data_IF_193151656733
#
_entry.id   IF_193151656733
#
_cell.length_a   1.000
_cell.length_b   1.000
_cell.length_c   1.000
_cell.angle_alpha   90.00
_cell.angle_beta   90.00
_cell.angle_gamma   90.00
#
_symmetry.space_group_name_H-M   'P 1'
#
loop_
_entity.id
_entity.type
_entity.pdbx_description
1 polymer ?
2 non-polymer ?
3 non-polymer ?
4 water ?
#
# COMPACT_ATOMS: atom_id res chain seq x y z
N UNK A 3 -16.02 19.48 -7.66
CA UNK A 3 -15.18 18.33 -8.13
C UNK A 3 -15.89 17.57 -9.26
N UNK A 4 -15.17 17.40 -10.38
CA UNK A 4 -15.70 16.87 -11.66
C UNK A 4 -16.06 15.39 -11.61
N UNK A 5 -16.77 14.94 -12.66
CA UNK A 5 -17.27 13.58 -12.74
C UNK A 5 -16.41 12.66 -13.59
N UNK A 6 -15.38 13.18 -14.25
CA UNK A 6 -14.49 12.36 -15.07
C UNK A 6 -13.58 11.46 -14.21
N UNK A 7 -12.88 12.08 -13.27
CA UNK A 7 -11.93 11.37 -12.42
C UNK A 7 -12.63 10.57 -11.32
N UNK A 8 -13.90 10.91 -11.04
CA UNK A 8 -14.71 10.15 -10.08
C UNK A 8 -15.38 8.93 -10.72
N UNK A 9 -15.58 8.97 -12.04
CA UNK A 9 -16.08 7.80 -12.79
C UNK A 9 -15.02 6.74 -12.86
N UNK A 10 -13.78 7.15 -13.17
CA UNK A 10 -12.61 6.29 -13.06
C UNK A 10 -12.33 5.74 -11.63
N UNK A 11 -12.58 6.53 -10.60
CA UNK A 11 -12.40 6.07 -9.22
C UNK A 11 -13.35 4.91 -8.91
N UNK A 12 -14.62 5.08 -9.26
CA UNK A 12 -15.64 4.06 -9.03
C UNK A 12 -15.41 2.81 -9.85
N UNK A 13 -14.95 2.98 -11.09
CA UNK A 13 -14.68 1.83 -11.95
C UNK A 13 -13.54 1.01 -11.39
N UNK A 14 -12.53 1.71 -10.91
CA UNK A 14 -11.38 1.10 -10.32
C UNK A 14 -11.78 0.28 -9.08
N UNK A 15 -12.59 0.88 -8.21
CA UNK A 15 -13.11 0.18 -7.05
C UNK A 15 -13.97 -1.03 -7.44
N UNK A 16 -14.82 -0.88 -8.44
CA UNK A 16 -15.72 -1.96 -8.84
C UNK A 16 -14.97 -3.12 -9.46
N UNK A 17 -13.80 -2.85 -10.03
CA UNK A 17 -13.03 -3.90 -10.69
C UNK A 17 -12.09 -4.59 -9.72
N UNK A 18 -11.93 -4.03 -8.52
CA UNK A 18 -10.93 -4.49 -7.56
C UNK A 18 -11.42 -5.64 -6.69
N UNK A 19 -10.69 -6.74 -6.64
CA UNK A 19 -10.97 -7.82 -5.71
C UNK A 19 -10.07 -7.70 -4.49
N UNK A 20 -8.83 -7.27 -4.71
CA UNK A 20 -7.83 -7.09 -3.67
C UNK A 20 -7.55 -5.61 -3.48
N UNK A 21 -7.42 -5.21 -2.24
CA UNK A 21 -7.12 -3.80 -1.93
C UNK A 21 -5.96 -3.75 -0.93
N UNK A 23 -4.11 -2.28 2.14
CA UNK A 23 -4.58 -1.64 3.36
C UNK A 23 -3.43 -1.17 4.20
N UNK A 24 -3.41 0.13 4.45
CA UNK A 24 -2.40 0.73 5.22
C UNK A 24 -2.90 0.99 6.61
N UNK A 25 -2.13 0.59 7.61
CA UNK A 25 -2.51 0.72 9.03
C UNK A 25 -1.32 1.29 9.74
N UNK A 26 -1.56 1.84 10.91
CA UNK A 26 -0.52 2.39 11.77
C UNK A 26 0.10 1.30 12.62
N UNK A 27 1.35 0.98 12.35
CA UNK A 27 1.97 -0.16 12.96
C UNK A 27 2.79 0.18 14.17
N UNK A 28 3.50 -0.84 14.64
CA UNK A 28 4.34 -0.75 15.82
C UNK A 28 5.45 0.26 15.56
N UNK A 29 5.78 1.02 16.61
CA UNK A 29 6.96 1.87 16.61
C UNK A 29 6.89 3.02 15.63
N UNK A 30 5.71 3.35 15.18
CA UNK A 30 5.52 4.56 14.40
C UNK A 30 5.61 4.34 12.93
N UNK A 31 5.64 3.08 12.50
CA UNK A 31 5.85 2.78 11.10
C UNK A 31 4.53 2.41 10.51
N UNK A 32 4.24 2.87 9.26
CA UNK A 32 3.09 2.34 8.57
C UNK A 32 3.31 0.89 8.21
N UNK A 33 2.22 0.18 7.96
CA UNK A 33 2.28 -1.18 7.58
C UNK A 33 1.25 -1.29 6.46
N UNK A 34 1.52 -2.15 5.49
CA UNK A 34 0.56 -2.43 4.41
C UNK A 34 0.33 -3.94 4.25
N UNK A 35 -0.92 -4.33 3.98
CA UNK A 35 -1.35 -5.72 3.85
C UNK A 35 -2.45 -5.77 2.80
N UNK A 36 -2.44 -6.77 1.96
CA UNK A 36 -3.51 -7.00 0.98
C UNK A 36 -4.70 -7.61 1.70
N UNK A 39 -11.81 -7.48 -0.98
CA UNK A 39 -13.03 -6.69 -0.95
C UNK A 39 -14.26 -7.57 -0.98
N UNK A 40 -15.10 -7.51 0.05
CA UNK A 40 -16.35 -8.28 0.08
C UNK A 40 -17.50 -7.53 -0.57
N UNK A 41 -17.67 -6.27 -0.21
CA UNK A 41 -18.79 -5.45 -0.66
C UNK A 41 -18.38 -3.98 -0.48
N UNK A 42 -19.03 -3.05 -1.18
CA UNK A 42 -18.81 -1.64 -0.97
C UNK A 42 -20.09 -0.92 -1.35
N UNK A 43 -20.15 0.33 -0.94
CA UNK A 43 -21.17 1.26 -1.37
C UNK A 43 -20.48 2.55 -1.83
N UNK A 44 -20.46 2.76 -3.14
CA UNK A 44 -19.69 3.83 -3.77
C UNK A 44 -18.26 3.87 -3.30
N UNK A 45 -17.83 5.08 -2.93
CA UNK A 45 -16.54 5.35 -2.30
C UNK A 45 -16.62 5.56 -0.78
N UNK A 46 -17.79 5.37 -0.17
CA UNK A 46 -17.95 5.68 1.25
C UNK A 46 -17.72 4.46 2.16
N UNK A 47 -18.19 3.28 1.77
CA UNK A 47 -18.09 2.13 2.65
C UNK A 47 -17.59 0.94 1.91
N UNK A 48 -16.67 0.22 2.57
CA UNK A 48 -15.99 -0.94 2.05
C UNK A 48 -15.93 -2.02 3.09
N UNK A 49 -16.42 -3.20 2.74
CA UNK A 49 -16.31 -4.35 3.64
C UNK A 49 -15.20 -5.23 3.15
N UNK A 50 -14.26 -5.55 4.05
CA UNK A 50 -13.04 -6.24 3.70
C UNK A 50 -12.93 -7.49 4.52
N UNK A 51 -12.25 -8.50 4.00
CA UNK A 51 -11.88 -9.62 4.85
C UNK A 51 -10.40 -9.86 4.79
N UNK A 52 -9.90 -10.44 5.86
CA UNK A 52 -8.53 -10.84 5.97
C UNK A 52 -8.51 -11.98 7.01
N UNK A 53 -7.35 -12.60 7.17
CA UNK A 53 -7.27 -13.69 8.10
C UNK A 53 -7.22 -13.11 9.50
N UNK A 54 -7.91 -13.78 10.42
CA UNK A 54 -7.83 -13.49 11.84
C UNK A 54 -6.40 -13.43 12.38
N UNK A 55 -6.13 -12.40 13.17
CA UNK A 55 -4.79 -12.10 13.66
C UNK A 55 -4.95 -11.24 14.90
N UNK A 56 -4.45 -11.73 16.02
CA UNK A 56 -4.61 -11.02 17.29
C UNK A 56 -3.75 -9.76 17.35
N UNK A 57 -2.62 -9.79 16.66
CA UNK A 57 -1.75 -8.64 16.52
C UNK A 57 -2.46 -7.48 15.81
N UNK A 59 -5.83 -7.21 15.53
CA UNK A 59 -6.96 -6.80 16.35
C UNK A 59 -6.47 -5.78 17.41
N UNK A 60 -5.35 -6.05 18.06
CA UNK A 60 -4.84 -5.10 19.07
C UNK A 60 -4.39 -3.78 18.46
N UNK A 61 -3.72 -3.85 17.32
CA UNK A 61 -3.35 -2.69 16.56
C UNK A 61 -4.57 -1.82 16.30
N UNK A 62 -5.60 -2.41 15.69
CA UNK A 62 -6.72 -1.61 15.26
C UNK A 62 -7.57 -1.06 16.40
N UNK A 63 -7.51 -1.69 17.58
CA UNK A 63 -8.21 -1.17 18.76
C UNK A 63 -7.46 0.01 19.37
N UNK A 64 -6.14 -0.01 19.28
CA UNK A 64 -5.34 1.17 19.66
C UNK A 64 -5.53 2.30 18.65
N UNK A 65 -5.53 2.00 17.36
CA UNK A 65 -5.51 3.02 16.33
C UNK A 65 -6.20 2.51 15.09
N UNK A 66 -7.44 2.98 14.88
CA UNK A 66 -8.25 2.51 13.73
C UNK A 66 -8.19 3.43 12.50
N UNK A 67 -7.25 4.36 12.46
CA UNK A 67 -7.03 5.18 11.26
C UNK A 67 -6.23 4.45 10.21
N UNK A 68 -6.80 4.32 9.01
CA UNK A 68 -6.22 3.51 7.92
C UNK A 68 -6.41 4.19 6.58
N UNK A 69 -5.80 3.62 5.56
CA UNK A 69 -6.10 4.00 4.17
C UNK A 69 -6.22 2.75 3.33
N UNK A 70 -6.97 2.86 2.23
CA UNK A 70 -7.09 1.86 1.19
C UNK A 70 -6.43 2.39 -0.06
N UNK A 71 -5.75 1.54 -0.81
CA UNK A 71 -5.22 1.96 -2.08
C UNK A 71 -5.61 0.95 -3.15
N UNK A 72 -6.15 1.46 -4.25
CA UNK A 72 -6.60 0.67 -5.40
C UNK A 72 -5.67 0.98 -6.54
N UNK A 73 -4.92 -0.04 -6.93
CA UNK A 73 -4.02 0.02 -8.05
C UNK A 73 -4.74 -0.06 -9.40
N UNK A 74 -4.43 0.86 -10.30
CA UNK A 74 -4.86 0.74 -11.69
C UNK A 74 -3.88 -0.18 -12.43
N UNK A 75 -4.41 -1.25 -13.04
CA UNK A 75 -3.57 -2.32 -13.62
C UNK A 75 -3.18 -2.04 -15.06
N UNK A 76 -3.73 -0.98 -15.65
CA UNK A 76 -3.49 -0.69 -17.07
C UNK A 76 -2.82 0.65 -17.31
N UNK A 77 -2.54 1.41 -16.26
CA UNK A 77 -1.85 2.69 -16.40
C UNK A 77 -1.36 3.18 -15.05
N UNK A 78 -0.42 4.12 -15.06
CA UNK A 78 0.16 4.60 -13.81
C UNK A 78 -0.84 5.54 -13.11
N UNK A 79 -1.67 4.96 -12.25
CA UNK A 79 -2.76 5.67 -11.60
C UNK A 79 -3.35 4.82 -10.49
N UNK A 80 -3.97 5.49 -9.54
CA UNK A 80 -4.57 4.79 -8.43
C UNK A 80 -5.42 5.68 -7.57
N UNK A 81 -6.16 5.04 -6.67
CA UNK A 81 -7.07 5.75 -5.75
C UNK A 81 -6.73 5.39 -4.35
N UNK A 83 -8.09 5.95 -0.50
CA UNK A 83 -9.09 6.44 0.45
C UNK A 83 -8.55 6.39 1.86
N UNK A 84 -8.91 7.41 2.62
CA UNK A 84 -8.49 7.51 3.99
C UNK A 84 -9.72 7.57 4.89
N UNK A 85 -9.67 6.89 6.03
CA UNK A 85 -10.75 6.91 7.04
C UNK A 85 -10.46 5.97 8.20
N UNK A 86 -11.49 5.40 8.78
CA UNK A 86 -11.37 4.53 9.95
C UNK A 86 -12.00 3.15 9.67
N UNK A 87 -11.56 2.15 10.41
CA UNK A 87 -12.00 0.78 10.18
C UNK A 87 -12.54 0.18 11.47
N UNK A 88 -13.47 -0.77 11.37
CA UNK A 88 -13.97 -1.47 12.56
C UNK A 88 -14.08 -2.95 12.23
N UNK A 89 -13.63 -3.79 13.16
CA UNK A 89 -13.75 -5.21 13.02
C UNK A 89 -15.18 -5.61 13.37
N UNK A 90 -15.79 -6.45 12.53
CA UNK A 90 -17.13 -6.96 12.73
C UNK A 90 -17.00 -8.37 13.32
N UNK A 91 -17.03 -8.44 14.66
CA UNK A 91 -16.82 -9.70 15.36
C UNK A 91 -18.03 -10.62 15.32
N UNK A 92 -19.19 -10.05 15.02
CA UNK A 92 -20.47 -10.76 15.13
C UNK A 92 -20.76 -11.65 13.92
N UNK A 93 -21.27 -12.85 14.20
CA UNK A 93 -21.59 -13.79 13.16
C UNK A 93 -22.65 -13.24 12.21
N UNK A 94 -23.62 -12.51 12.72
CA UNK A 94 -24.65 -11.95 11.83
C UNK A 94 -24.03 -11.16 10.64
N UNK A 95 -23.10 -10.23 10.93
CA UNK A 95 -22.40 -9.44 9.92
C UNK A 95 -21.61 -10.31 8.97
N UNK A 96 -20.91 -11.31 9.52
CA UNK A 96 -20.08 -12.21 8.72
C UNK A 96 -20.90 -13.05 7.77
N UNK A 97 -22.09 -13.43 8.23
CA UNK A 97 -23.01 -14.14 7.38
C UNK A 97 -23.49 -13.23 6.24
N UNK A 99 -22.08 -10.60 4.92
CA UNK A 99 -21.00 -10.19 4.02
C UNK A 99 -20.39 -11.34 3.23
N UNK A 100 -20.72 -12.57 3.58
CA UNK A 100 -20.16 -13.73 2.90
C UNK A 100 -20.57 -13.79 1.45
N UNK A 101 -19.57 -13.96 0.59
CA UNK A 101 -19.72 -13.99 -0.85
C UNK A 101 -19.15 -15.32 -1.31
N UNK A 102 -19.77 -15.93 -2.32
CA UNK A 102 -19.11 -17.00 -3.09
C UNK A 102 -17.73 -16.47 -3.55
N UNK A 103 -16.66 -17.21 -3.24
CA UNK A 103 -15.30 -16.71 -3.37
C UNK A 103 -14.57 -16.78 -2.04
N UNK A 104 -15.33 -16.56 -0.95
CA UNK A 104 -14.79 -16.68 0.37
C UNK A 104 -14.43 -18.15 0.64
N UNK A 105 -15.14 -19.08 0.01
CA UNK A 105 -14.91 -20.50 0.28
C UNK A 105 -13.48 -20.91 -0.08
N UNK A 106 -12.81 -20.15 -0.94
CA UNK A 106 -11.43 -20.46 -1.31
C UNK A 106 -10.50 -20.18 -0.16
N UNK A 107 -10.71 -19.07 0.54
CA UNK A 107 -9.82 -18.69 1.64
C UNK A 107 -10.23 -19.31 2.97
N UNK A 108 -11.54 -19.46 3.15
CA UNK A 108 -12.11 -19.90 4.39
C UNK A 108 -12.94 -21.15 4.21
N UNK A 109 -12.26 -22.32 4.09
CA UNK A 109 -12.95 -23.59 3.75
C UNK A 109 -14.02 -24.09 4.74
N UNK A 110 -13.96 -23.66 6.00
CA UNK A 110 -15.03 -24.01 6.91
C UNK A 110 -16.22 -23.05 6.87
N UNK A 111 -16.18 -22.02 6.02
CA UNK A 111 -17.38 -21.20 5.79
C UNK A 111 -17.47 -20.02 6.73
N UNK A 112 -18.69 -19.58 7.00
CA UNK A 112 -18.90 -18.43 7.88
C UNK A 112 -18.23 -18.59 9.25
N UNK A 113 -18.18 -19.84 9.73
CA UNK A 113 -17.62 -20.20 11.04
C UNK A 113 -16.15 -20.55 11.02
N UNK A 114 -15.52 -20.44 9.86
CA UNK A 114 -14.09 -20.62 9.78
C UNK A 114 -13.44 -19.63 10.76
N UNK A 115 -12.60 -20.13 11.67
CA UNK A 115 -12.01 -19.22 12.66
C UNK A 115 -11.03 -18.20 12.08
N UNK A 116 -10.59 -18.42 10.85
CA UNK A 116 -9.70 -17.47 10.22
C UNK A 116 -10.41 -16.35 9.47
N UNK A 117 -11.72 -16.46 9.31
CA UNK A 117 -12.53 -15.46 8.62
C UNK A 117 -12.80 -14.26 9.51
N UNK A 118 -12.24 -13.11 9.13
CA UNK A 118 -12.50 -11.83 9.81
C UNK A 118 -13.04 -10.82 8.80
N UNK A 119 -14.11 -10.10 9.16
CA UNK A 119 -14.72 -9.11 8.29
C UNK A 119 -14.53 -7.76 8.94
N UNK A 120 -14.42 -6.72 8.13
CA UNK A 120 -14.15 -5.37 8.65
C UNK A 120 -14.90 -4.39 7.81
N UNK A 121 -15.21 -3.25 8.40
CA UNK A 121 -15.99 -2.22 7.71
C UNK A 121 -15.16 -0.97 7.75
N UNK A 122 -14.75 -0.51 6.57
CA UNK A 122 -14.04 0.73 6.41
C UNK A 122 -14.97 1.86 6.01
N UNK A 123 -14.87 3.00 6.70
CA UNK A 123 -15.62 4.20 6.35
C UNK A 123 -14.64 5.27 5.87
N UNK A 124 -14.80 5.68 4.61
CA UNK A 124 -13.89 6.65 3.98
C UNK A 124 -14.35 8.03 4.32
N UNK A 125 -13.40 8.93 4.55
CA UNK A 125 -13.69 10.34 4.78
C UNK A 125 -13.13 11.22 3.66
N UNK A 126 -11.96 10.86 3.13
CA UNK A 126 -11.26 11.62 2.10
C UNK A 126 -10.73 10.67 1.04
N UNK A 127 -10.63 11.17 -0.18
CA UNK A 127 -10.10 10.42 -1.30
C UNK A 127 -8.99 11.21 -1.94
N UNK A 128 -8.15 10.50 -2.67
CA UNK A 128 -7.06 11.08 -3.41
C UNK A 128 -6.92 10.26 -4.70
N UNK A 129 -7.17 10.88 -5.84
CA UNK A 129 -6.98 10.22 -7.13
C UNK A 129 -5.65 10.64 -7.79
N UNK A 130 -4.84 9.65 -8.13
CA UNK A 130 -3.51 9.86 -8.71
C UNK A 130 -3.56 9.49 -10.18
N UNK A 131 -3.21 10.46 -11.01
CA UNK A 131 -3.03 10.23 -12.42
C UNK A 131 -2.19 11.34 -13.03
N UNK A 132 -1.41 10.99 -14.04
CA UNK A 132 -0.57 11.93 -14.78
C UNK A 132 0.43 12.59 -13.85
N UNK A 133 1.01 11.83 -12.92
CA UNK A 133 1.93 12.35 -11.88
C UNK A 133 1.34 13.46 -11.04
N UNK A 134 0.01 13.51 -10.96
CA UNK A 134 -0.70 14.51 -10.16
C UNK A 134 -1.74 13.82 -9.32
N UNK A 135 -2.28 14.54 -8.36
CA UNK A 135 -3.41 14.01 -7.62
C UNK A 135 -4.45 15.03 -7.33
N UNK A 136 -5.70 14.58 -7.28
CA UNK A 136 -6.83 15.38 -6.90
C UNK A 136 -7.34 14.82 -5.60
N UNK A 137 -7.44 15.68 -4.59
CA UNK A 137 -7.96 15.32 -3.30
C UNK A 137 -9.41 15.75 -3.17
N UNK A 138 -10.24 14.89 -2.60
CA UNK A 138 -11.65 15.21 -2.43
C UNK A 138 -12.19 14.65 -1.11
N UNK A 139 -13.23 15.30 -0.60
CA UNK A 139 -13.92 14.85 0.61
C UNK A 139 -15.08 13.99 0.16
N UNK A 140 -15.23 12.79 0.74
CA UNK A 140 -16.19 11.82 0.22
C UNK A 140 -17.64 12.37 0.33
N UNK A 141 -17.94 13.02 1.43
CA UNK A 141 -19.29 13.59 1.66
C UNK A 141 -19.66 14.79 0.79
N UNK A 142 -18.70 15.39 0.10
CA UNK A 142 -19.00 16.44 -0.87
C UNK A 142 -19.37 15.88 -2.25
N UNK A 143 -18.91 14.66 -2.54
CA UNK A 143 -19.10 14.04 -3.86
C UNK A 143 -19.78 12.68 -3.72
N UNK B 3 14.11 -18.37 7.42
CA UNK B 3 15.57 -18.32 7.11
C UNK B 3 15.99 -19.21 5.89
N UNK B 4 15.11 -20.09 5.38
CA UNK B 4 15.38 -20.84 4.13
C UNK B 4 15.65 -19.90 2.94
N UNK B 5 16.55 -20.31 2.05
CA UNK B 5 17.02 -19.44 0.95
C UNK B 5 15.93 -19.11 -0.07
N UNK B 6 14.89 -19.94 -0.15
CA UNK B 6 13.77 -19.74 -1.07
C UNK B 6 13.19 -18.32 -0.98
N UNK B 7 12.96 -17.86 0.26
CA UNK B 7 12.27 -16.58 0.48
C UNK B 7 13.03 -15.45 -0.15
N UNK B 8 14.28 -15.29 0.22
CA UNK B 8 15.09 -14.21 -0.35
C UNK B 8 15.04 -14.20 -1.89
N UNK B 9 15.15 -15.39 -2.49
CA UNK B 9 15.05 -15.56 -3.95
C UNK B 9 13.62 -15.33 -4.44
N UNK B 10 12.61 -15.85 -3.73
CA UNK B 10 11.19 -15.64 -4.09
C UNK B 10 10.78 -14.16 -3.92
N UNK B 11 11.09 -13.58 -2.77
CA UNK B 11 10.91 -12.15 -2.54
C UNK B 11 11.68 -11.34 -3.56
N UNK B 12 12.85 -11.82 -3.98
CA UNK B 12 13.60 -11.04 -4.98
C UNK B 12 12.93 -11.03 -6.33
N UNK B 13 12.44 -12.20 -6.75
CA UNK B 13 11.65 -12.27 -7.98
C UNK B 13 10.49 -11.30 -7.86
N UNK B 14 9.82 -11.33 -6.71
CA UNK B 14 8.70 -10.43 -6.47
C UNK B 14 9.07 -8.99 -6.70
N UNK B 15 10.18 -8.57 -6.10
CA UNK B 15 10.70 -7.23 -6.30
C UNK B 15 11.01 -6.95 -7.78
N UNK B 16 11.73 -7.87 -8.42
CA UNK B 16 12.15 -7.67 -9.80
C UNK B 16 11.00 -7.65 -10.79
N UNK B 17 9.87 -8.23 -10.42
CA UNK B 17 8.81 -8.44 -11.38
C UNK B 17 8.05 -7.17 -11.77
N UNK B 18 8.22 -6.09 -11.00
CA UNK B 18 7.63 -4.79 -11.36
C UNK B 18 8.55 -3.63 -10.98
N UNK B 19 8.45 -2.56 -11.76
CA UNK B 19 9.22 -1.36 -11.50
C UNK B 19 8.50 -0.44 -10.51
N UNK B 20 7.27 -0.82 -10.15
CA UNK B 20 6.37 0.00 -9.29
C UNK B 20 6.35 -0.56 -7.89
N UNK B 21 6.50 0.32 -6.91
CA UNK B 21 6.42 -0.12 -5.53
C UNK B 21 5.44 0.77 -4.82
N UNK B 23 4.29 2.65 -1.56
CA UNK B 23 5.07 3.21 -0.46
C UNK B 23 4.11 3.76 0.58
N UNK B 24 4.17 3.20 1.79
CA UNK B 24 3.37 3.70 2.89
C UNK B 24 4.11 4.74 3.73
N UNK B 25 3.44 5.84 4.02
CA UNK B 25 4.00 6.91 4.79
C UNK B 25 2.98 7.35 5.85
N UNK B 26 3.47 8.12 6.81
CA UNK B 26 2.65 8.69 7.85
C UNK B 26 2.09 10.02 7.39
N UNK B 27 0.81 10.05 7.03
CA UNK B 27 0.18 11.23 6.48
C UNK B 27 -0.37 12.18 7.54
N UNK B 28 -1.02 13.23 7.08
CA UNK B 28 -1.59 14.24 7.99
C UNK B 28 -2.66 13.62 8.85
N UNK B 29 -2.77 14.14 10.07
CA UNK B 29 -3.85 13.80 10.99
C UNK B 29 -3.84 12.35 11.46
N UNK B 30 -2.67 11.71 11.38
CA UNK B 30 -2.49 10.39 11.95
C UNK B 30 -2.98 9.24 11.09
N UNK B 31 -3.31 9.53 9.82
CA UNK B 31 -3.70 8.52 8.84
C UNK B 31 -2.51 8.05 7.99
N UNK B 32 -2.40 6.73 7.73
CA UNK B 32 -1.37 6.32 6.80
C UNK B 32 -1.78 6.70 5.39
N UNK B 33 -0.80 6.83 4.53
CA UNK B 33 -1.06 7.17 3.16
C UNK B 33 -0.22 6.19 2.37
N UNK B 34 -0.72 5.80 1.21
CA UNK B 34 -0.01 4.95 0.29
C UNK B 34 0.06 5.65 -1.04
N UNK B 35 1.25 5.66 -1.63
CA UNK B 35 1.50 6.11 -3.00
C UNK B 35 2.35 5.12 -3.78
N UNK B 36 2.08 5.01 -5.08
CA UNK B 36 2.95 4.26 -6.00
C UNK B 36 4.21 5.08 -6.34
N UNK B 39 10.78 2.14 -8.73
CA UNK B 39 12.00 1.56 -8.28
C UNK B 39 13.06 1.86 -9.32
N UNK B 40 14.03 2.69 -8.95
CA UNK B 40 15.18 2.98 -9.77
C UNK B 40 16.22 1.86 -9.62
N UNK B 41 16.41 1.37 -8.41
CA UNK B 41 17.45 0.38 -8.15
C UNK B 41 17.17 -0.31 -6.84
N UNK B 42 17.63 -1.54 -6.71
CA UNK B 42 17.68 -2.12 -5.39
C UNK B 42 18.90 -2.99 -5.17
N UNK B 43 19.23 -3.17 -3.88
CA UNK B 43 20.23 -4.10 -3.45
C UNK B 43 19.58 -5.20 -2.62
N UNK B 44 19.26 -6.33 -3.25
CA UNK B 44 18.52 -7.36 -2.56
C UNK B 44 17.31 -6.77 -1.85
N UNK B 45 17.10 -7.16 -0.60
CA UNK B 45 16.02 -6.59 0.23
C UNK B 45 16.51 -5.55 1.20
N UNK B 46 17.77 -5.17 1.07
CA UNK B 46 18.40 -4.24 2.01
C UNK B 46 18.14 -2.78 1.70
N UNK B 47 18.12 -2.45 0.42
CA UNK B 47 18.17 -1.04 0.02
C UNK B 47 17.44 -0.84 -1.30
N UNK B 48 16.61 0.19 -1.34
CA UNK B 48 15.86 0.55 -2.54
C UNK B 48 16.07 2.01 -2.85
N UNK B 49 16.25 2.33 -4.11
CA UNK B 49 16.33 3.73 -4.54
C UNK B 49 15.09 3.92 -5.40
N UNK B 50 14.33 4.96 -5.06
CA UNK B 50 13.02 5.13 -5.68
C UNK B 50 12.89 6.51 -6.25
N UNK B 51 12.03 6.61 -7.24
CA UNK B 51 11.67 7.89 -7.83
C UNK B 51 10.20 8.26 -7.61
N UNK B 52 9.97 9.55 -7.36
CA UNK B 52 8.62 10.09 -7.34
C UNK B 52 8.67 11.57 -7.73
N UNK B 53 7.50 12.11 -7.99
CA UNK B 53 7.37 13.53 -8.32
C UNK B 53 7.58 14.41 -7.09
N UNK B 54 8.39 15.47 -7.27
CA UNK B 54 8.54 16.48 -6.22
C UNK B 54 7.17 17.03 -5.89
N UNK B 55 6.75 16.81 -4.66
CA UNK B 55 5.63 17.54 -4.07
C UNK B 55 6.16 18.10 -2.76
N UNK B 56 5.94 19.38 -2.52
CA UNK B 56 6.34 19.98 -1.24
C UNK B 56 5.67 19.26 -0.05
N UNK B 57 4.41 18.88 -0.20
CA UNK B 57 3.72 18.09 0.82
C UNK B 57 4.55 16.87 1.23
N UNK B 59 7.61 16.01 0.62
CA UNK B 59 8.96 16.33 1.08
C UNK B 59 8.94 16.80 2.52
N UNK B 60 8.09 17.78 2.81
CA UNK B 60 7.90 18.27 4.17
C UNK B 60 7.54 17.15 5.13
N UNK B 61 6.64 16.25 4.72
CA UNK B 61 6.25 15.09 5.52
C UNK B 61 7.41 14.13 5.78
N UNK B 62 8.16 13.77 4.75
CA UNK B 62 9.32 12.89 4.94
C UNK B 62 10.42 13.52 5.80
N UNK B 63 10.53 14.84 5.75
CA UNK B 63 11.46 15.58 6.59
C UNK B 63 11.13 15.45 8.09
N UNK B 64 9.85 15.41 8.42
CA UNK B 64 9.40 15.36 9.79
C UNK B 64 9.21 13.93 10.26
N UNK B 65 8.93 13.02 9.32
CA UNK B 65 8.72 11.63 9.69
C UNK B 65 9.09 10.75 8.50
N UNK B 66 10.21 10.04 8.60
CA UNK B 66 10.74 9.21 7.51
C UNK B 66 10.56 7.72 7.71
N UNK B 67 9.65 7.33 8.59
CA UNK B 67 9.32 5.95 8.81
C UNK B 67 8.32 5.54 7.77
N UNK B 68 8.70 4.55 6.98
CA UNK B 68 7.89 4.18 5.88
C UNK B 68 7.83 2.68 5.76
N UNK B 69 7.00 2.23 4.86
CA UNK B 69 7.09 0.85 4.45
C UNK B 69 6.89 0.75 2.95
N UNK B 70 7.46 -0.29 2.39
CA UNK B 70 7.27 -0.63 0.96
C UNK B 70 6.44 -1.89 0.86
N UNK B 71 5.62 -1.99 -0.19
CA UNK B 71 4.85 -3.23 -0.42
C UNK B 71 4.92 -3.65 -1.88
N UNK B 72 5.12 -4.94 -2.12
CA UNK B 72 5.20 -5.50 -3.45
C UNK B 72 4.20 -6.60 -3.48
N UNK B 73 3.40 -6.68 -4.54
CA UNK B 73 2.37 -7.70 -4.55
C UNK B 73 2.35 -8.43 -5.87
N UNK B 74 1.97 -9.71 -5.83
CA UNK B 74 1.29 -10.31 -7.01
C UNK B 74 -0.06 -10.93 -6.61
N UNK B 75 -1.12 -10.22 -6.97
CA UNK B 75 -2.50 -10.63 -6.71
C UNK B 75 -2.83 -11.99 -7.28
N UNK B 76 -2.13 -12.41 -8.35
CA UNK B 76 -2.36 -13.72 -8.97
C UNK B 76 -2.01 -14.86 -8.02
N UNK B 77 -0.92 -14.72 -7.27
CA UNK B 77 -0.58 -15.69 -6.24
C UNK B 77 -1.18 -15.33 -4.87
N UNK B 78 -1.83 -14.18 -4.77
CA UNK B 78 -2.17 -13.59 -3.47
C UNK B 78 -0.96 -13.68 -2.49
N UNK B 79 0.18 -13.23 -3.00
CA UNK B 79 1.41 -13.12 -2.24
C UNK B 79 1.82 -11.65 -2.27
N UNK B 80 2.50 -11.27 -1.21
CA UNK B 80 3.02 -9.95 -1.11
C UNK B 80 4.23 -9.94 -0.21
N UNK B 81 5.00 -8.87 -0.32
CA UNK B 81 6.14 -8.69 0.51
C UNK B 81 6.09 -7.29 1.07
N UNK B 83 8.28 -4.45 3.41
CA UNK B 83 9.53 -4.11 4.06
C UNK B 83 9.30 -2.84 4.81
N UNK B 84 9.87 -2.78 6.02
CA UNK B 84 9.71 -1.66 6.94
C UNK B 84 11.08 -1.03 7.23
N UNK B 85 11.11 0.29 7.28
CA UNK B 85 12.37 1.02 7.31
C UNK B 85 12.20 2.50 7.23
N UNK B 86 13.28 3.21 6.89
CA UNK B 86 13.31 4.66 6.81
C UNK B 86 13.88 5.10 5.48
N UNK B 87 13.48 6.29 5.07
CA UNK B 87 13.77 6.77 3.74
C UNK B 87 14.47 8.14 3.84
N UNK B 88 15.43 8.41 2.95
CA UNK B 88 16.01 9.75 2.89
C UNK B 88 15.95 10.27 1.46
N UNK B 89 15.75 11.57 1.31
CA UNK B 89 15.70 12.22 -0.01
C UNK B 89 17.13 12.47 -0.43
N UNK B 90 17.47 12.11 -1.65
CA UNK B 90 18.80 12.40 -2.16
C UNK B 90 18.80 13.66 -3.02
N UNK B 91 19.37 14.72 -2.49
CA UNK B 91 19.33 16.03 -3.14
C UNK B 91 20.46 16.30 -4.14
N UNK B 92 21.52 15.51 -4.08
CA UNK B 92 22.69 15.79 -4.90
C UNK B 92 22.55 15.24 -6.31
N UNK B 93 23.04 16.00 -7.27
CA UNK B 93 22.85 15.71 -8.68
C UNK B 93 23.65 14.48 -9.09
N UNK B 94 24.82 14.29 -8.47
CA UNK B 94 25.62 13.08 -8.67
C UNK B 94 24.79 11.80 -8.51
N UNK B 95 24.08 11.72 -7.41
CA UNK B 95 23.28 10.53 -7.10
C UNK B 95 22.11 10.39 -8.07
N UNK B 96 21.46 11.51 -8.33
CA UNK B 96 20.36 11.59 -9.22
C UNK B 96 20.76 11.13 -10.58
N UNK B 97 21.95 11.52 -11.03
CA UNK B 97 22.51 11.08 -12.30
C UNK B 97 22.84 9.58 -12.32
N UNK B 99 21.48 7.28 -10.56
CA UNK B 99 20.28 6.47 -10.40
C UNK B 99 19.31 6.56 -11.57
N UNK B 100 19.47 7.60 -12.41
CA UNK B 100 18.63 7.80 -13.59
C UNK B 100 18.56 6.54 -14.44
N UNK B 101 17.37 6.22 -14.96
CA UNK B 101 17.20 5.06 -15.82
C UNK B 101 16.38 5.42 -17.04
N UNK B 102 16.41 4.54 -18.03
CA UNK B 102 15.45 4.58 -19.12
C UNK B 102 14.04 4.61 -18.55
N UNK B 103 13.15 5.33 -19.23
CA UNK B 103 11.80 5.46 -18.71
C UNK B 103 11.66 6.27 -17.43
N UNK B 104 12.74 6.87 -16.95
CA UNK B 104 12.64 8.09 -16.19
C UNK B 104 12.21 9.20 -17.14
N UNK B 105 12.64 9.08 -18.40
CA UNK B 105 12.45 10.11 -19.40
C UNK B 105 10.98 10.36 -19.68
N UNK B 106 10.18 9.31 -19.54
CA UNK B 106 8.75 9.36 -19.77
C UNK B 106 8.09 10.28 -18.75
N UNK B 107 8.69 10.34 -17.56
CA UNK B 107 8.11 11.06 -16.44
C UNK B 107 8.77 12.38 -16.21
N UNK B 108 10.05 12.47 -16.55
CA UNK B 108 10.82 13.67 -16.32
C UNK B 108 11.47 14.12 -17.64
N UNK B 109 10.68 14.81 -18.48
CA UNK B 109 11.12 15.30 -19.79
C UNK B 109 12.41 16.11 -19.79
N UNK B 110 12.69 16.86 -18.74
CA UNK B 110 13.88 17.74 -18.69
C UNK B 110 15.12 17.07 -18.10
N UNK B 111 15.09 15.75 -17.96
CA UNK B 111 16.26 15.00 -17.59
C UNK B 111 16.54 15.03 -16.11
N UNK B 112 17.78 14.76 -15.76
CA UNK B 112 18.25 14.75 -14.40
C UNK B 112 17.91 16.04 -13.68
N UNK B 113 17.90 17.14 -14.42
CA UNK B 113 17.59 18.44 -13.80
C UNK B 113 16.11 18.79 -13.76
N UNK B 114 15.23 17.88 -14.18
CA UNK B 114 13.79 18.13 -14.12
C UNK B 114 13.45 18.44 -12.67
N UNK B 115 12.73 19.55 -12.43
CA UNK B 115 12.43 19.87 -11.06
C UNK B 115 11.47 18.88 -10.38
N UNK B 116 10.76 18.04 -11.15
CA UNK B 116 9.89 17.06 -10.58
C UNK B 116 10.53 15.69 -10.30
N UNK B 117 11.81 15.53 -10.60
CA UNK B 117 12.51 14.28 -10.34
C UNK B 117 13.06 14.35 -8.94
N UNK B 118 12.48 13.56 -8.03
CA UNK B 118 13.01 13.38 -6.68
C UNK B 118 13.50 11.93 -6.55
N UNK B 119 14.68 11.75 -5.97
CA UNK B 119 15.21 10.42 -5.74
C UNK B 119 15.27 10.18 -4.24
N UNK B 120 14.89 8.98 -3.85
CA UNK B 120 14.88 8.59 -2.42
C UNK B 120 15.67 7.32 -2.20
N UNK B 121 16.24 7.18 -1.02
CA UNK B 121 16.89 5.92 -0.67
C UNK B 121 16.21 5.32 0.56
N UNK B 122 15.57 4.15 0.39
CA UNK B 122 14.97 3.38 1.47
C UNK B 122 15.91 2.30 1.98
N UNK B 123 16.04 2.20 3.30
CA UNK B 123 16.85 1.17 3.95
C UNK B 123 15.95 0.34 4.81
N UNK B 124 15.79 -0.97 4.49
CA UNK B 124 14.88 -1.88 5.19
C UNK B 124 15.44 -2.39 6.50
N UNK B 125 14.62 -2.39 7.54
CA UNK B 125 14.99 -2.97 8.85
C UNK B 125 14.43 -4.40 8.97
N UNK B 126 13.18 -4.59 8.57
CA UNK B 126 12.60 -5.94 8.58
C UNK B 126 11.51 -6.11 7.54
N UNK B 127 11.01 -7.31 7.42
CA UNK B 127 9.91 -7.54 6.52
C UNK B 127 9.03 -8.68 6.91
N UNK B 128 8.05 -8.86 6.04
CA UNK B 128 7.03 -9.80 6.19
C UNK B 128 6.69 -10.33 4.82
N UNK B 129 6.81 -11.63 4.64
CA UNK B 129 6.41 -12.27 3.39
C UNK B 129 5.05 -12.89 3.63
N UNK B 130 4.05 -12.50 2.83
CA UNK B 130 2.70 -13.04 2.99
C UNK B 130 2.45 -14.01 1.85
N UNK B 131 1.87 -15.17 2.16
CA UNK B 131 1.55 -16.17 1.14
C UNK B 131 0.80 -17.32 1.82
N UNK B 132 -0.16 -17.89 1.08
CA UNK B 132 -1.08 -18.91 1.59
C UNK B 132 -1.76 -18.46 2.91
N UNK B 133 -2.08 -17.17 2.98
CA UNK B 133 -2.80 -16.59 4.11
C UNK B 133 -2.01 -16.70 5.40
N UNK B 134 -0.69 -16.85 5.26
CA UNK B 134 0.23 -16.82 6.38
C UNK B 134 1.31 -15.81 6.08
N UNK B 135 2.06 -15.47 7.11
CA UNK B 135 3.21 -14.68 6.89
C UNK B 135 4.37 -15.07 7.78
N UNK B 136 5.56 -14.82 7.26
CA UNK B 136 6.82 -15.03 7.91
C UNK B 136 7.44 -13.68 8.03
N UNK B 137 7.75 -13.27 9.26
CA UNK B 137 8.40 -12.03 9.57
C UNK B 137 9.86 -12.31 9.78
N UNK B 138 10.72 -11.47 9.23
CA UNK B 138 12.17 -11.62 9.40
C UNK B 138 12.84 -10.29 9.54
N UNK B 139 13.97 -10.25 10.24
CA UNK B 139 14.84 -9.08 10.24
C UNK B 139 15.81 -9.19 9.08
N UNK B 140 16.12 -8.06 8.45
CA UNK B 140 16.97 -8.07 7.27
C UNK B 140 18.32 -8.70 7.58
N UNK B 141 18.91 -8.30 8.70
CA UNK B 141 20.20 -8.82 9.13
C UNK B 141 20.23 -10.35 9.33
N UNK B 142 19.05 -10.98 9.52
CA UNK B 142 18.95 -12.44 9.64
C UNK B 142 18.94 -13.11 8.27
N UNK B 143 18.13 -12.58 7.36
CA UNK B 143 17.91 -13.19 6.03
C UNK B 143 19.18 -13.15 5.15
N UNK B 144 20.28 -12.63 5.69
CA UNK B 144 21.58 -12.61 5.01
C UNK B 144 22.69 -13.09 5.96
#
# INVERSE_FOLDING_TARGET
>A
GXIDEKFLIESNELVESSKIVXVGTNGENGYPNIKAXXRLKHDGLKKFWLSTNTSTRXVERLKKNNKICLYFVDDNKFAGLXLVGTIEILHDRASKEXLWTDGCEIYYPLGIDDPDYTALCFTAEWGNYYRHLKNITFKIDEIYNY
>B
GXIDEKFLIESNELVESSKIVXVGTNGENGYPNIKAXXRLKHDGLKKFWLSTNTSTRXVERLKKNNKICLYFVDDNKFAGLXLVGTIEILHDRASKEXLWTDGCEIYYPLGIDDPDYTALCFTAEWGNYYRHLKNITFKIDEIYNY
#
